data_IF_832886853131
#
_entry.id   IF_832886853131
#
_cell.length_a   1.000
_cell.length_b   1.000
_cell.length_c   1.000
_cell.angle_alpha   90.00
_cell.angle_beta   90.00
_cell.angle_gamma   90.00
#
_symmetry.space_group_name_H-M   'P 1'
#
loop_
_entity.id
_entity.type
_entity.pdbx_description
1 polymer ?
#
# COMPACT_ATOMS: atom_id res chain seq x y z
N UNK A 1 -10.99 10.57 4.35
CA UNK A 1 -10.42 12.27 4.67
C UNK A 1 -10.51 13.03 5.26
N UNK A 2 -9.77 13.05 6.10
CA UNK A 2 -9.74 14.32 6.84
C UNK A 2 -10.53 15.62 6.92
N UNK A 3 -11.73 16.02 7.15
CA UNK A 3 -12.55 17.27 6.44
C UNK A 3 -12.05 18.06 7.51
N UNK A 4 -11.55 18.97 6.73
CA UNK A 4 -11.90 20.53 7.70
C UNK A 4 -13.48 20.88 8.38
N UNK A 5 -13.07 21.32 9.55
CA UNK A 5 -14.14 20.90 10.45
C UNK A 5 -13.58 22.13 11.14
N UNK A 6 -15.15 23.04 10.86
CA UNK A 6 -15.12 24.81 11.45
C UNK A 6 -15.24 25.03 12.89
N UNK A 7 -15.61 23.63 13.45
CA UNK A 7 -16.30 24.19 14.64
C UNK A 7 -14.77 23.19 16.01
N UNK A 8 -13.78 23.09 15.32
CA UNK A 8 -12.63 22.16 15.78
C UNK A 8 -11.65 23.56 16.71
N UNK A 9 -11.63 23.75 18.01
CA UNK A 9 -11.04 24.79 18.42
C UNK A 9 -9.54 24.83 18.89
N UNK A 10 -9.16 23.65 18.30
CA UNK A 10 -7.64 23.27 18.31
C UNK A 10 -7.42 22.68 16.41
N UNK A 11 -6.96 24.05 16.01
CA UNK A 11 -6.33 24.27 14.34
C UNK A 11 -4.65 23.64 14.33
N UNK A 12 -4.60 22.03 14.45
CA UNK A 12 -3.09 21.32 14.40
C UNK A 12 -2.74 22.29 13.17
N UNK A 13 -1.21 22.05 13.44
CA UNK A 13 -0.61 23.09 11.90
C UNK A 13 -0.23 21.81 11.44
N UNK A 14 0.43 22.48 10.02
CA UNK A 14 -0.27 21.24 8.95
C UNK A 14 1.00 20.35 8.99
N UNK A 15 2.49 20.64 10.19
CA UNK A 15 3.54 19.91 10.98
C UNK A 15 2.69 18.95 11.23
N UNK A 16 2.04 18.98 12.35
CA UNK A 16 1.75 18.32 13.54
C UNK A 16 0.83 17.20 12.94
N UNK A 17 -0.61 17.75 11.65
CA UNK A 17 -0.95 16.92 10.91
C UNK A 17 -0.49 15.88 10.27
N UNK A 18 1.12 16.32 9.28
CA UNK A 18 1.70 15.53 8.39
C UNK A 18 2.34 14.31 9.61
N UNK A 19 2.79 15.12 10.81
CA UNK A 19 3.28 13.80 11.37
C UNK A 19 2.24 12.85 12.26
N UNK A 20 1.21 13.11 12.67
CA UNK A 20 0.23 12.04 12.83
C UNK A 20 -0.16 11.39 11.99
N UNK A 21 0.05 11.71 10.77
CA UNK A 21 -0.39 11.15 9.22
C UNK A 21 0.37 9.95 9.03
N UNK A 22 2.39 10.40 9.33
CA UNK A 22 3.18 9.64 9.18
C UNK A 22 2.94 8.45 10.37
N UNK A 23 2.80 8.80 11.15
CA UNK A 23 3.02 7.96 12.22
C UNK A 23 1.90 6.90 12.40
N UNK A 24 0.88 7.26 12.12
CA UNK A 24 -0.36 6.22 11.69
C UNK A 24 -0.55 5.15 10.99
N UNK A 25 0.65 6.07 9.43
CA UNK A 25 0.41 5.30 8.55
C UNK A 25 1.72 3.85 8.97
N UNK A 26 2.67 4.09 9.75
CA UNK A 26 3.78 3.46 10.11
C UNK A 26 3.34 2.40 10.91
N UNK A 27 2.71 2.71 12.10
CA UNK A 27 1.88 2.12 12.98
C UNK A 27 0.75 0.99 12.41
N UNK A 28 0.18 1.31 11.68
CA UNK A 28 -1.40 0.59 10.65
C UNK A 28 -0.30 -0.63 10.42
N UNK A 29 0.78 0.06 9.28
CA UNK A 29 1.31 -1.14 8.52
C UNK A 29 2.14 -2.00 9.76
N UNK A 30 2.80 -1.55 10.86
CA UNK A 30 3.74 -2.66 11.70
C UNK A 30 2.42 -3.10 11.89
N UNK A 31 1.27 -3.20 12.09
CA UNK A 31 -0.08 -4.11 12.76
C UNK A 31 -0.31 -4.89 11.63
N UNK A 32 -0.32 -4.52 10.49
CA UNK A 32 -0.78 -5.18 9.39
C UNK A 32 -0.03 -6.10 8.84
N UNK A 33 1.36 -5.59 8.44
CA UNK A 33 2.55 -6.39 7.85
C UNK A 33 2.33 -7.94 8.06
N UNK A 34 2.15 -8.46 9.02
CA UNK A 34 1.84 -10.35 9.12
C UNK A 34 1.21 -10.67 8.22
N UNK A 35 -0.16 -9.65 7.71
CA UNK A 35 -1.38 -10.76 7.40
C UNK A 35 -0.66 -10.26 6.36
N UNK A 36 -0.01 -9.51 5.50
CA UNK A 36 0.87 -8.65 4.31
C UNK A 36 1.71 -10.20 3.55
N UNK A 37 2.44 -10.66 4.83
CA UNK A 37 3.17 -11.67 4.53
C UNK A 37 2.44 -13.26 4.38
N UNK A 38 1.54 -13.48 5.22
CA UNK A 38 0.71 -14.26 4.76
C UNK A 38 0.10 -14.31 3.28
N UNK A 39 -0.43 -13.20 3.03
CA UNK A 39 -1.17 -13.04 1.85
C UNK A 39 -0.10 -13.19 0.38
N UNK A 40 0.75 -12.50 0.30
CA UNK A 40 2.00 -13.09 -0.73
C UNK A 40 2.36 -14.29 -0.60
N UNK A 41 2.51 -14.54 0.56
CA UNK A 41 3.14 -16.34 0.39
C UNK A 41 1.99 -17.45 0.07
N UNK A 42 0.99 -16.98 0.33
CA UNK A 42 -0.43 -17.72 -0.22
C UNK A 42 -0.59 -17.82 -2.15
N UNK A 43 -0.28 -16.38 -2.15
CA UNK A 43 -0.33 -15.69 -3.48
C UNK A 43 0.87 -16.37 -4.24
N UNK A 44 2.35 -16.56 -3.80
CA UNK A 44 3.40 -16.93 -4.33
C UNK A 44 3.26 -18.23 -4.34
N UNK A 45 2.43 -19.46 -3.57
CA UNK A 45 2.01 -20.78 -3.79
C UNK A 45 1.65 -21.20 -4.95
N UNK A 46 2.17 -22.25 -6.24
CA UNK A 46 1.91 -22.68 -7.17
C UNK A 46 1.06 -23.72 -6.87
N UNK A 47 1.20 -24.25 -5.41
CA UNK A 47 0.37 -25.88 -5.62
C UNK A 47 -1.01 -25.21 -4.96
N UNK A 48 -1.77 -25.72 -5.31
CA UNK A 48 -3.60 -25.25 -5.23
C UNK A 48 -3.90 -25.54 -3.74
N UNK A 49 -4.51 -24.81 -3.11
CA UNK A 49 -4.77 -24.68 -1.73
C UNK A 49 -5.51 -26.15 -1.31
N UNK A 50 -5.37 -27.20 -0.91
CA UNK A 50 -6.67 -28.30 -0.36
C UNK A 50 -5.96 -29.04 0.88
N UNK A 51 -6.69 -28.95 2.00
CA UNK A 51 -6.65 -29.97 3.07
C UNK A 51 -6.06 -31.27 2.96
N UNK A 52 -5.11 -31.63 3.31
CA UNK A 52 -4.78 -32.94 3.71
C UNK A 52 -3.42 -33.36 2.25
N UNK A 53 -3.63 -32.25 1.08
CA UNK A 53 -2.55 -32.33 0.26
C UNK A 53 -1.12 -32.46 0.86
N UNK A 54 -0.44 -33.92 0.67
CA UNK A 54 1.05 -33.41 0.83
C UNK A 54 2.38 -32.45 0.41
N UNK A 55 2.00 -31.87 -1.10
CA UNK A 55 2.22 -31.11 -1.73
C UNK A 55 1.87 -29.33 -1.89
N UNK A 56 1.25 -29.09 -0.78
CA UNK A 56 0.44 -27.89 -0.47
C UNK A 56 1.55 -27.41 1.03
N UNK A 57 2.42 -26.54 0.53
CA UNK A 57 2.65 -25.96 2.13
C UNK A 57 2.33 -25.51 2.99
N UNK A 58 1.10 -24.42 2.54
CA UNK A 58 0.36 -23.40 3.13
C UNK A 58 -1.45 -23.81 3.22
N UNK A 59 -2.29 -24.47 4.05
CA UNK A 59 -3.19 -24.91 3.91
C UNK A 59 -4.22 -24.41 4.79
N UNK A 60 -4.16 -23.07 5.34
CA UNK A 60 -5.12 -22.61 6.72
C UNK A 60 -3.71 -21.16 7.30
N UNK A 61 -5.05 -20.44 6.90
CA UNK A 61 -4.11 -18.99 7.61
C UNK A 61 -3.06 -19.41 9.40
N UNK A 62 -3.91 -20.43 9.75
CA UNK A 62 -3.35 -20.40 11.46
C UNK A 62 -2.57 -21.52 11.29
N UNK A 63 -2.21 -22.40 10.21
CA UNK A 63 -1.41 -23.24 10.05
C UNK A 63 -0.78 -22.57 9.77
N UNK A 64 -0.12 -21.70 8.49
CA UNK A 64 0.78 -21.01 7.93
C UNK A 64 1.72 -20.22 8.45
N UNK A 65 0.96 -19.34 9.68
CA UNK A 65 1.43 -18.44 11.06
C UNK A 65 2.12 -19.50 12.01
N UNK A 66 1.46 -20.49 12.30
CA UNK A 66 2.56 -21.65 13.28
C UNK A 66 3.67 -21.68 12.26
N UNK A 67 3.65 -22.13 11.12
CA UNK A 67 4.86 -23.04 10.28
C UNK A 67 5.78 -21.82 10.34
N UNK A 68 5.64 -20.55 9.56
CA UNK A 68 6.45 -19.38 9.01
C UNK A 68 6.85 -19.79 11.00
N UNK A 69 6.05 -19.07 11.82
CA UNK A 69 6.94 -18.93 13.25
C UNK A 69 7.94 -20.17 13.78
N UNK A 70 7.74 -21.33 13.60
CA UNK A 70 8.24 -22.58 13.50
C UNK A 70 9.60 -22.62 13.19
N UNK A 71 9.45 -22.53 11.51
CA UNK A 71 10.70 -22.72 10.53
C UNK A 71 11.51 -21.77 10.55
N UNK A 72 11.04 -20.16 10.59
CA UNK A 72 11.68 -19.03 10.36
C UNK A 72 11.89 -17.91 11.16
N UNK A 73 10.70 -18.61 12.72
CA UNK A 73 10.67 -17.09 13.72
C UNK A 73 9.72 -16.27 13.62
N UNK A 74 9.27 -15.53 15.06
CA UNK A 74 8.42 -14.75 14.62
C UNK A 74 8.91 -13.39 14.03
N UNK A 75 10.34 -12.91 13.54
CA UNK A 75 10.96 -11.86 13.17
C UNK A 75 10.05 -12.10 11.24
N UNK A 76 10.13 -13.19 11.34
CA UNK A 76 9.71 -13.58 9.30
C UNK A 76 8.17 -12.57 9.30
N UNK A 77 7.29 -12.70 10.27
CA UNK A 77 6.41 -12.24 10.10
C UNK A 77 6.23 -10.39 9.83
N UNK A 78 7.60 -10.21 9.71
CA UNK A 78 7.62 -8.88 9.49
C UNK A 78 9.00 -8.35 8.67
N UNK A 79 9.27 -9.71 7.59
CA UNK A 79 9.57 -9.38 6.85
C UNK A 79 9.55 -8.52 5.66
N UNK A 80 10.16 -7.69 4.73
CA UNK A 80 9.94 -6.97 4.11
C UNK A 80 8.92 -5.68 4.18
N UNK A 81 9.21 -5.11 5.72
CA UNK A 81 8.56 -3.93 5.94
C UNK A 81 9.32 -2.53 5.74
N UNK A 82 10.61 -2.57 6.04
CA UNK A 82 11.30 -1.45 5.40
C UNK A 82 10.45 -1.42 3.34
N UNK A 83 11.22 -1.68 2.86
CA UNK A 83 10.88 -1.58 1.73
C UNK A 83 9.38 -1.57 1.31
N UNK A 84 8.73 -1.97 2.54
CA UNK A 84 6.97 -1.83 2.29
C UNK A 84 6.94 -0.36 2.63
N UNK A 85 7.54 -0.21 3.50
CA UNK A 85 7.45 1.37 3.59
C UNK A 85 7.31 2.55 2.94
N UNK A 86 8.79 2.50 2.44
CA UNK A 86 8.98 3.22 0.87
C UNK A 86 8.21 3.31 -0.01
N UNK A 87 7.47 1.92 -0.44
CA UNK A 87 6.77 2.21 -1.01
C UNK A 87 5.25 2.85 -0.67
N UNK A 88 4.74 2.65 0.28
CA UNK A 88 4.26 3.48 0.81
C UNK A 88 3.97 5.20 0.58
N UNK A 89 5.19 5.45 0.93
CA UNK A 89 5.54 7.23 1.35
C UNK A 89 5.51 7.35 -0.38
N UNK A 90 6.03 6.58 -1.26
CA UNK A 90 6.53 7.03 -2.15
C UNK A 90 5.36 6.90 -3.25
N UNK A 91 4.36 6.21 -3.27
CA UNK A 91 3.17 5.81 -3.50
C UNK A 91 2.23 6.63 -3.32
N UNK A 92 2.09 6.70 -2.00
CA UNK A 92 1.13 8.57 -1.71
C UNK A 92 1.65 9.76 -2.29
N UNK A 93 3.13 10.04 -2.31
CA UNK A 93 3.62 11.11 -2.52
C UNK A 93 3.59 11.48 -3.95
N UNK A 94 4.00 10.22 -4.79
CA UNK A 94 4.14 10.44 -6.44
C UNK A 94 2.80 10.83 -6.49
N UNK A 95 1.78 9.75 -6.49
CA UNK A 95 0.00 9.93 -6.56
C UNK A 95 -0.57 11.23 -6.33
N UNK A 96 -0.43 11.88 -5.00
CA UNK A 96 -1.04 13.05 -4.56
C UNK A 96 -0.18 14.08 -5.51
N UNK A 97 1.25 14.47 -6.13
CA UNK A 97 1.41 15.36 -6.55
C UNK A 97 1.02 15.26 -8.35
N UNK A 98 1.01 14.00 -9.09
CA UNK A 98 0.68 13.98 -10.15
C UNK A 98 -0.81 13.92 -10.82
N UNK A 99 -1.48 13.60 -9.47
CA UNK A 99 -2.83 13.75 -9.64
C UNK A 99 -3.06 15.11 -9.14
N UNK A 100 -2.76 16.05 -8.45
CA UNK A 100 -2.57 17.58 -8.48
C UNK A 100 -2.48 18.57 -9.82
N UNK A 101 -1.04 17.77 -10.23
CA UNK A 101 -0.55 18.39 -11.59
C UNK A 101 -1.73 18.16 -12.85
N UNK A 102 -1.78 17.12 -12.94
CA UNK A 102 -3.33 16.90 -13.64
C UNK A 102 -4.32 17.71 -13.89
N UNK A 103 -5.22 17.59 -12.12
CA UNK A 103 -6.22 18.47 -12.41
C UNK A 103 -6.21 20.01 -12.69
N UNK A 104 -4.82 20.42 -11.92
CA UNK A 104 -4.76 21.69 -11.95
C UNK A 104 -4.45 22.03 -13.78
N UNK A 105 -3.93 21.40 -14.57
CA UNK A 105 -3.77 21.58 -15.99
C UNK A 105 -5.08 21.53 -17.07
N UNK A 106 -5.62 20.08 -16.62
CA UNK A 106 -7.40 19.99 -16.50
C UNK A 106 -7.96 20.99 -17.00
N UNK A 107 -8.43 21.89 -15.33
CA UNK A 107 -8.99 22.73 -15.29
C UNK A 107 -8.36 24.27 -15.65
N UNK A 108 -7.14 24.61 -16.05
CA UNK A 108 -6.82 25.78 -16.73
C UNK A 108 -7.06 25.84 -18.17
N UNK A 109 -6.65 23.81 -18.96
CA UNK A 109 -6.88 24.52 -20.35
C UNK A 109 -8.55 24.03 -20.99
N UNK A 110 -9.33 23.40 -20.14
CA UNK A 110 -10.76 23.15 -20.65
C UNK A 110 -11.58 24.07 -20.10
N UNK A 111 -12.57 24.09 -20.97
CA UNK A 111 -13.42 25.05 -20.47
C UNK A 111 -14.56 24.41 -19.07
N UNK A 112 -14.58 25.84 -17.91
CA UNK A 112 -15.23 25.08 -17.00
C UNK A 112 -16.92 24.78 -16.99
N UNK A 113 -17.35 24.66 -18.14
CA UNK A 113 -18.57 24.19 -18.29
C UNK A 113 -18.18 21.97 -18.58
N UNK A 114 -17.59 21.60 -19.44
CA UNK A 114 -17.32 20.46 -19.34
C UNK A 114 -16.15 19.81 -18.27
N UNK A 115 -15.34 20.44 -17.23
CA UNK A 115 -14.91 20.32 -15.84
C UNK A 115 -16.11 19.81 -15.28
N UNK A 116 -16.93 20.76 -15.03
CA UNK A 116 -18.22 20.79 -14.14
C UNK A 116 -19.32 19.94 -14.50
N UNK A 117 -19.31 19.75 -15.54
CA UNK A 117 -20.16 18.46 -16.10
C UNK A 117 -19.69 17.05 -16.31
N UNK A 118 -18.52 17.15 -16.17
CA UNK A 118 -18.03 15.46 -16.19
C UNK A 118 -16.75 15.19 -15.46
N UNK A 119 -16.85 16.12 -14.20
CA UNK A 119 -16.14 15.74 -13.43
C UNK A 119 -15.67 14.09 -12.97
N UNK A 120 -16.56 13.19 -12.97
CA UNK A 120 -15.95 11.98 -12.15
C UNK A 120 -15.10 11.14 -13.16
N UNK A 121 -15.60 10.88 -14.54
CA UNK A 121 -14.52 11.04 -15.59
C UNK A 121 -13.41 11.69 -15.76
N UNK A 122 -13.45 13.11 -15.49
CA UNK A 122 -11.96 13.83 -15.68
C UNK A 122 -11.25 13.38 -14.48
N UNK A 123 -11.70 13.15 -13.11
CA UNK A 123 -11.25 12.88 -12.01
C UNK A 123 -10.52 11.44 -12.20
N UNK A 124 -11.15 10.34 -12.65
CA UNK A 124 -10.88 8.85 -12.86
C UNK A 124 -10.10 8.83 -14.15
N UNK A 125 -9.35 10.18 -15.02
CA UNK A 125 -8.67 10.07 -15.98
C UNK A 125 -7.23 10.36 -15.21
N UNK A 126 -7.30 11.75 -14.46
CA UNK A 126 -6.46 12.10 -14.07
C UNK A 126 -5.49 11.46 -12.91
N UNK A 127 -6.99 10.33 -11.56
CA UNK A 127 -5.89 9.37 -10.84
C UNK A 127 -5.58 8.26 -11.87
N UNK A 128 -6.05 7.73 -12.70
CA UNK A 128 -5.36 6.58 -13.71
C UNK A 128 -3.99 7.20 -14.29
N UNK A 129 -4.20 8.44 -14.85
CA UNK A 129 -2.58 8.69 -14.93
C UNK A 129 -1.57 9.01 -13.43
N UNK A 130 -2.12 9.38 -13.02
CA UNK A 130 -1.28 9.59 -11.47
C UNK A 130 -1.07 8.39 -11.41
N UNK A 131 -1.81 7.35 -10.99
CA UNK A 131 -1.52 5.84 -10.59
C UNK A 131 -0.81 5.38 -11.54
N UNK A 132 -0.34 5.30 -12.51
CA UNK A 132 0.56 4.95 -13.63
C UNK A 132 1.92 5.19 -13.59
N UNK A 133 1.98 6.66 -13.36
CA UNK A 133 2.95 7.33 -13.19
C UNK A 133 4.04 6.77 -11.49
N UNK A 134 2.95 7.22 -10.52
CA UNK A 134 2.93 6.42 -9.56
C UNK A 134 4.32 4.69 -9.34
N UNK A 135 2.98 4.31 -10.39
CA UNK A 135 3.45 2.58 -10.07
C UNK A 135 4.70 2.75 -10.99
N UNK A 136 5.29 3.38 -11.74
CA UNK A 136 6.44 3.57 -13.14
C UNK A 136 7.81 3.91 -11.67
N UNK A 137 7.56 4.47 -10.61
CA UNK A 137 8.75 5.27 -9.70
C UNK A 137 8.45 4.18 -8.56
N UNK A 138 7.63 3.38 -8.15
CA UNK A 138 7.55 2.60 -6.93
C UNK A 138 7.68 0.90 -7.71
N UNK A 139 7.92 0.59 -8.44
CA UNK A 139 8.27 -0.78 -9.13
C UNK A 139 9.29 -1.80 -8.60
N UNK A 140 10.87 -0.57 -8.41
CA UNK A 140 11.74 -1.48 -7.84
C UNK A 140 11.60 -1.41 -6.63
N UNK A 141 10.79 -1.04 -5.72
CA UNK A 141 10.47 -1.03 -4.32
C UNK A 141 9.77 -2.22 -3.95
N UNK A 142 8.51 -2.41 -4.76
CA UNK A 142 7.74 -3.52 -4.98
C UNK A 142 8.15 -4.54 -5.68
N UNK A 143 9.24 -4.89 -5.97
CA UNK A 143 10.08 -5.78 -6.52
C UNK A 143 10.73 -6.76 -5.61
N UNK A 144 11.28 -5.67 -4.61
CA UNK A 144 12.66 -5.82 -3.51
C UNK A 144 11.39 -6.23 -2.08
N UNK A 145 10.06 -5.88 -1.96
CA UNK A 145 9.44 -6.32 -1.29
C UNK A 145 8.88 -7.33 -1.15
N UNK A 146 8.23 -8.00 -2.30
CA UNK A 146 7.56 -9.61 -2.76
C UNK A 146 8.97 -10.33 -2.32
N UNK A 147 10.01 -10.12 -3.32
CA UNK A 147 11.17 -10.89 -3.23
C UNK A 147 11.61 -11.38 -1.87
N UNK A 148 11.56 -10.25 -1.11
CA UNK A 148 12.00 -10.54 0.39
C UNK A 148 11.00 -10.76 1.09
N UNK A 149 9.88 -11.19 0.72
CA UNK A 149 8.58 -11.94 2.02
C UNK A 149 8.58 -13.18 1.02
N UNK A 150 8.60 -12.99 -0.27
CA UNK A 150 8.36 -14.50 -0.61
C UNK A 150 10.01 -15.79 -0.21
N UNK A 151 10.92 -15.21 -0.15
CA UNK A 151 11.80 -15.89 0.83
C UNK A 151 12.14 -16.40 1.65
N UNK A 152 11.63 -17.82 1.59
CA UNK A 152 11.40 -18.09 3.35
C UNK A 152 13.25 -18.90 3.32
N UNK A 153 13.72 -18.21 4.70
CA UNK A 153 14.74 -19.16 5.25
C UNK A 153 14.63 -19.69 6.35
N UNK A 154 15.29 -21.49 6.33
CA UNK A 154 14.98 -22.09 7.03
C UNK A 154 15.86 -21.42 8.33
N UNK A 155 15.63 -21.73 9.66
CA UNK A 155 16.31 -21.34 10.68
C UNK A 155 17.70 -22.10 10.91
#
# INVERSE_FOLDING_TARGET
MVGYDPKRDVELSKTEQGAAGALSGILTRTLIQPLDVLKIRFQLQIEPIRRGSLQSKYQSILQATRKIVTEEGVRALWKGHMPAQVLSVTYGGVQFVSFEFFTKEVWNELPSTLTTDYRPITHFMCGGLAGCISTLFCQPADVVRTRLIGQGEPK
#
